data_IF_748648633894
#
_entry.id   IF_748648633894
#
_cell.length_a   1.000
_cell.length_b   1.000
_cell.length_c   1.000
_cell.angle_alpha   90.00
_cell.angle_beta   90.00
_cell.angle_gamma   90.00
#
_symmetry.space_group_name_H-M   'P 1'
#
loop_
_entity.id
_entity.type
_entity.pdbx_description
1 polymer ?
#
# COMPACT_ATOMS: atom_id res chain seq x y z
N UNK A 1 5.75 -23.22 -11.47
CA UNK A 1 7.04 -23.55 -11.98
C UNK A 1 7.56 -22.34 -12.52
N UNK A 2 8.50 -22.99 -13.71
CA UNK A 2 9.10 -21.75 -14.41
C UNK A 2 7.80 -21.34 -15.13
N UNK A 3 7.39 -21.42 -15.85
CA UNK A 3 5.50 -21.11 -16.63
C UNK A 3 5.11 -20.26 -15.18
N UNK A 4 4.97 -20.43 -14.04
CA UNK A 4 4.11 -19.72 -13.27
C UNK A 4 4.56 -18.48 -12.98
N UNK A 5 6.24 -18.82 -12.65
CA UNK A 5 7.26 -17.05 -12.26
C UNK A 5 7.15 -16.52 -13.99
N UNK A 6 7.29 -17.17 -14.70
CA UNK A 6 7.20 -16.61 -16.27
C UNK A 6 5.70 -15.41 -16.91
N UNK A 7 5.15 -16.29 -16.13
CA UNK A 7 3.59 -15.82 -16.20
C UNK A 7 3.51 -14.68 -15.61
N UNK A 8 3.25 -14.61 -13.54
CA UNK A 8 3.49 -13.63 -12.86
C UNK A 8 4.65 -12.45 -13.20
N UNK A 9 5.92 -12.87 -13.54
CA UNK A 9 6.77 -11.47 -13.35
C UNK A 9 6.59 -10.81 -15.15
N UNK A 10 5.99 -11.18 -15.93
CA UNK A 10 5.62 -10.83 -17.49
C UNK A 10 4.50 -9.90 -17.20
N UNK A 11 4.44 -8.36 -16.93
CA UNK A 11 3.42 -7.72 -16.80
C UNK A 11 2.35 -7.82 -17.55
N UNK A 12 2.86 -7.77 -18.96
CA UNK A 12 1.65 -7.85 -20.23
C UNK A 12 1.14 -9.43 -20.29
N UNK A 13 1.49 -10.74 -20.04
CA UNK A 13 0.94 -11.45 -19.60
C UNK A 13 0.06 -11.74 -18.58
N UNK A 14 0.57 -11.42 -17.48
CA UNK A 14 0.14 -11.39 -15.67
C UNK A 14 -1.45 -10.26 -16.31
N UNK A 15 -1.55 -9.26 -17.09
CA UNK A 15 -2.27 -8.68 -17.26
C UNK A 15 -3.56 -9.21 -18.27
N UNK A 16 -2.66 -9.95 -19.47
CA UNK A 16 -3.84 -10.54 -20.38
C UNK A 16 -4.75 -11.62 -19.52
N UNK A 17 -4.04 -12.34 -18.38
CA UNK A 17 -4.61 -13.73 -17.85
C UNK A 17 -5.84 -13.44 -17.09
N UNK A 18 -5.26 -12.25 -16.44
CA UNK A 18 -6.71 -11.49 -15.36
C UNK A 18 -7.87 -10.99 -15.77
N UNK A 19 -7.29 -10.41 -17.33
CA UNK A 19 -8.66 -9.87 -18.09
C UNK A 19 -9.88 -11.12 -18.48
N UNK A 20 -8.70 -12.33 -18.63
CA UNK A 20 -9.12 -13.74 -19.89
C UNK A 20 -10.15 -14.05 -17.71
N UNK A 21 -9.90 -13.76 -17.33
CA UNK A 21 -9.94 -14.83 -16.00
C UNK A 21 -11.20 -13.95 -15.45
N UNK A 22 -11.46 -12.83 -16.11
CA UNK A 22 -12.85 -11.68 -15.52
C UNK A 22 -12.44 -11.47 -13.83
N UNK A 23 -11.16 -10.97 -14.23
CA UNK A 23 -10.42 -9.96 -12.77
C UNK A 23 -10.30 -8.66 -13.10
N UNK A 24 -10.26 -7.77 -12.99
CA UNK A 24 -10.12 -5.98 -13.01
C UNK A 24 -9.14 -6.14 -12.76
N UNK A 25 -8.37 -5.07 -13.94
CA UNK A 25 -6.85 -4.30 -14.15
C UNK A 25 -6.92 -2.99 -14.52
N UNK A 26 -6.10 -2.31 -14.26
CA UNK A 26 -5.82 -1.00 -14.95
C UNK A 26 -6.24 -1.06 -16.02
N UNK A 27 -7.56 -0.36 -16.81
CA UNK A 27 -7.17 0.21 -18.04
C UNK A 27 -6.23 1.02 -18.86
N UNK A 28 -6.31 0.18 -19.42
CA UNK A 28 -5.83 1.22 -20.60
C UNK A 28 -5.12 0.46 -22.08
N UNK A 29 -4.66 1.66 -22.87
CA UNK A 29 -5.04 1.06 -24.26
C UNK A 29 -3.47 1.82 -24.86
N UNK A 30 -3.34 1.50 -26.12
CA UNK A 30 -2.08 2.12 -26.69
C UNK A 30 -3.10 3.13 -28.14
N UNK A 31 -2.58 3.87 -28.32
CA UNK A 31 -2.94 5.09 -29.22
C UNK A 31 -1.66 5.80 -29.93
N UNK A 32 -2.07 6.34 -31.26
CA UNK A 32 -1.23 6.57 -31.59
C UNK A 32 -1.76 8.25 -32.16
N UNK A 33 -3.01 8.37 -31.61
CA UNK A 33 -3.48 10.04 -31.65
C UNK A 33 -3.17 10.60 -30.95
N UNK A 34 -3.64 11.95 -30.46
CA UNK A 34 -4.72 12.40 -29.32
C UNK A 34 -5.79 12.44 -29.31
N UNK A 35 -6.30 12.15 -30.66
CA UNK A 35 -7.84 12.08 -30.10
C UNK A 35 -8.04 10.54 -29.77
N UNK A 36 -7.35 9.74 -29.90
CA UNK A 36 -7.83 8.20 -29.20
C UNK A 36 -7.17 8.13 -27.76
N UNK A 37 -6.42 8.83 -27.48
CA UNK A 37 -6.31 9.43 -26.08
C UNK A 37 -7.21 9.89 -25.12
N UNK A 38 -8.27 10.98 -25.99
CA UNK A 38 -9.30 11.86 -25.37
C UNK A 38 -10.63 10.61 -25.40
N UNK A 39 -10.70 9.79 -26.82
CA UNK A 39 -11.45 9.21 -26.58
C UNK A 39 -11.49 7.95 -25.19
N UNK A 40 -10.38 7.29 -25.34
CA UNK A 40 -10.08 6.76 -24.34
C UNK A 40 -10.33 7.21 -22.70
N UNK A 41 -9.80 9.14 -22.54
CA UNK A 41 -9.77 9.28 -21.11
C UNK A 41 -11.37 9.69 -20.67
N UNK A 42 -12.47 9.45 -22.01
CA UNK A 42 -14.08 10.27 -21.61
C UNK A 42 -14.47 9.16 -21.24
N UNK A 43 -14.04 7.61 -21.60
CA UNK A 43 -14.83 5.92 -21.17
C UNK A 43 -14.09 5.78 -19.56
N UNK A 44 -12.58 6.23 -19.48
CA UNK A 44 -11.95 5.67 -18.09
C UNK A 44 -12.69 6.91 -17.23
N UNK A 45 -12.73 8.13 -17.24
CA UNK A 45 -11.97 8.96 -16.36
C UNK A 45 -11.41 9.51 -16.19
N UNK A 46 -10.97 10.78 -15.48
CA UNK A 46 -9.89 11.45 -14.68
C UNK A 46 -9.26 10.72 -13.84
N UNK A 47 -7.48 10.98 -13.19
CA UNK A 47 -7.15 10.97 -14.19
C UNK A 47 -6.68 10.00 -15.01
N UNK A 48 -5.63 10.39 -15.78
CA UNK A 48 -4.94 9.21 -16.60
C UNK A 48 -3.09 9.53 -16.26
N UNK A 49 -2.42 8.36 -17.00
CA UNK A 49 -1.21 8.17 -16.98
C UNK A 49 -1.12 8.36 -18.94
N UNK A 50 0.11 9.15 -18.80
CA UNK A 50 0.58 8.96 -20.53
C UNK A 50 1.90 8.54 -20.16
N UNK A 51 2.03 7.14 -21.25
CA UNK A 51 3.74 6.58 -21.19
C UNK A 51 4.19 6.61 -22.36
N UNK A 52 4.96 7.07 -23.14
CA UNK A 52 5.72 7.34 -24.31
C UNK A 52 5.77 5.64 -24.44
N UNK A 53 5.53 5.15 -25.58
CA UNK A 53 6.20 3.52 -25.70
C UNK A 53 7.89 3.80 -26.23
N UNK A 54 8.67 2.93 -25.98
CA UNK A 54 9.94 3.00 -26.15
C UNK A 54 11.28 3.95 -25.51
N UNK A 55 10.20 4.63 -24.78
CA UNK A 55 11.64 5.98 -23.98
C UNK A 55 11.93 5.23 -22.69
N UNK A 56 12.78 5.71 -22.08
CA UNK A 56 13.33 5.25 -20.89
C UNK A 56 13.25 6.56 -19.71
N UNK A 57 13.34 6.14 -19.14
CA UNK A 57 13.26 7.34 -17.83
C UNK A 57 11.38 8.24 -17.59
N UNK A 58 10.62 7.55 -18.30
CA UNK A 58 9.18 8.21 -17.90
C UNK A 58 9.49 9.90 -18.81
N UNK A 59 10.46 9.64 -19.90
CA UNK A 59 10.35 11.46 -20.37
C UNK A 59 9.65 11.28 -21.51
N UNK A 60 8.76 12.34 -21.90
CA UNK A 60 7.54 12.64 -22.75
C UNK A 60 6.34 12.03 -22.22
N UNK A 61 6.35 11.57 -20.73
CA UNK A 61 5.05 11.07 -20.06
C UNK A 61 4.27 11.86 -19.20
N UNK A 62 3.12 11.77 -18.56
CA UNK A 62 2.76 12.41 -17.29
C UNK A 62 1.42 12.21 -16.88
N UNK A 63 0.87 12.66 -16.15
CA UNK A 63 -0.35 12.81 -15.51
C UNK A 63 -1.12 13.43 -16.31
N UNK A 64 -2.25 13.53 -16.47
CA UNK A 64 -3.26 14.47 -16.98
C UNK A 64 -4.34 14.10 -16.18
N UNK A 65 -5.05 15.51 -15.40
CA UNK A 65 -6.26 15.66 -14.27
C UNK A 65 -7.21 16.08 -15.47
N UNK A 66 -7.32 16.77 -16.34
CA UNK A 66 -8.42 16.93 -17.35
C UNK A 66 -7.99 17.26 -19.07
N UNK A 67 -8.90 17.05 -19.35
CA UNK A 67 -8.82 17.05 -21.30
C UNK A 67 -7.64 18.01 -22.14
N UNK A 68 -7.58 18.54 -21.29
CA UNK A 68 -6.58 20.01 -22.08
C UNK A 68 -4.97 19.85 -21.63
N UNK A 69 -4.83 18.81 -20.37
CA UNK A 69 -3.46 18.63 -19.93
C UNK A 69 -3.38 17.33 -20.87
N UNK A 70 -4.44 16.34 -21.16
CA UNK A 70 -4.09 15.00 -21.80
C UNK A 70 -3.69 15.40 -22.96
N UNK A 71 -4.45 16.74 -23.87
CA UNK A 71 -3.96 16.59 -25.37
C UNK A 71 -2.63 16.85 -25.06
N UNK A 72 -2.31 17.90 -24.25
CA UNK A 72 -0.62 18.85 -24.27
C UNK A 72 -0.03 17.91 -24.36
N UNK A 73 0.11 16.68 -23.08
CA UNK A 73 0.80 15.46 -22.62
C UNK A 73 1.37 14.41 -23.77
N UNK A 74 -0.50 13.72 -24.39
CA UNK A 74 -0.40 12.84 -25.40
C UNK A 74 0.32 13.43 -26.40
N UNK A 75 0.24 14.36 -26.73
CA UNK A 75 0.67 15.02 -28.25
C UNK A 75 2.31 15.18 -27.82
N UNK A 76 2.87 15.77 -26.80
CA UNK A 76 4.05 15.84 -26.34
C UNK A 76 4.61 13.98 -26.44
N UNK A 77 4.26 13.51 -25.92
CA UNK A 77 4.56 11.67 -25.49
C UNK A 77 4.58 10.91 -26.86
N UNK A 78 3.29 10.74 -28.22
CA UNK A 78 3.48 10.90 -29.12
C UNK A 78 4.94 11.18 -30.42
N UNK A 79 5.12 12.72 -29.78
CA UNK A 79 6.38 13.17 -30.81
C UNK A 79 7.72 12.66 -29.95
N UNK A 80 7.63 12.19 -28.41
CA UNK A 80 8.66 11.47 -27.94
C UNK A 80 8.92 10.54 -28.13
N UNK A 81 7.95 9.59 -28.41
CA UNK A 81 8.00 7.82 -28.83
C UNK A 81 8.71 7.98 -30.43
N UNK A 82 9.77 6.98 -30.27
CA UNK A 82 10.47 6.64 -31.47
C UNK A 82 9.23 5.69 -32.75
N UNK A 83 8.77 5.25 -31.91
CA UNK A 83 7.22 5.01 -33.10
C UNK A 83 5.97 5.58 -32.57
N UNK A 84 5.64 6.82 -32.11
CA UNK A 84 5.03 7.56 -32.61
C UNK A 84 3.58 6.85 -31.83
N UNK A 85 4.03 5.93 -30.79
CA UNK A 85 2.99 5.72 -29.92
C UNK A 85 3.02 5.81 -28.37
N UNK A 86 2.04 6.10 -27.89
CA UNK A 86 1.70 6.27 -26.11
C UNK A 86 0.95 4.68 -25.61
N UNK A 87 0.89 4.66 -24.37
CA UNK A 87 0.21 3.94 -23.48
C UNK A 87 -0.65 4.66 -22.55
N UNK A 88 -1.74 5.13 -22.92
CA UNK A 88 -2.83 5.54 -21.76
C UNK A 88 -3.42 4.82 -20.98
N UNK A 89 -3.51 5.04 -19.42
CA UNK A 89 -3.47 4.05 -18.75
C UNK A 89 -4.64 5.56 -17.76
N UNK A 90 -5.83 4.51 -17.04
CA UNK A 90 -6.34 4.88 -16.07
C UNK A 90 -5.50 5.06 -14.76
N UNK A 91 -5.37 6.08 -13.73
CA UNK A 91 -4.69 6.70 -12.99
C UNK A 91 -5.58 6.31 -11.83
N UNK A 92 -4.95 5.22 -11.09
CA UNK A 92 -5.54 4.59 -9.52
C UNK A 92 -4.90 5.08 -8.39
N UNK A 93 -3.92 6.32 -8.68
CA UNK A 93 -3.48 6.91 -7.88
C UNK A 93 -4.39 7.74 -6.28
N UNK A 94 -3.94 7.00 -5.13
CA UNK A 94 -4.58 7.36 -4.28
C UNK A 94 -5.91 7.01 -3.55
N UNK A 95 -6.01 5.49 -4.62
CA UNK A 95 -6.93 4.46 -4.03
C UNK A 95 -5.97 3.58 -3.13
N UNK A 96 -6.83 3.12 -2.41
CA UNK A 96 -6.89 2.23 -1.08
C UNK A 96 -5.70 0.92 -1.70
N UNK A 97 -4.79 0.69 -1.07
CA UNK A 97 -3.66 -0.73 -1.36
C UNK A 97 -3.48 -1.60 -0.14
N UNK A 98 -3.55 -2.65 -1.27
CA UNK A 98 -4.10 -3.52 -0.04
C UNK A 98 -3.11 -4.74 -0.73
N UNK A 99 -2.25 -5.72 0.57
CA UNK A 99 -1.59 -6.73 -0.22
C UNK A 99 -1.93 -8.11 1.02
N UNK A 100 -1.70 -9.35 0.43
CA UNK A 100 -2.15 -10.64 0.91
C UNK A 100 -1.82 -11.52 0.69
N UNK A 101 -1.01 -12.23 1.88
CA UNK A 101 -0.06 -13.60 1.90
C UNK A 101 -0.70 -14.51 1.58
N UNK A 102 -0.47 -15.64 0.67
CA UNK A 102 -1.59 -16.59 0.22
C UNK A 102 -0.52 -18.19 0.55
N UNK A 103 -0.81 -18.94 0.99
CA UNK A 103 0.09 -19.97 0.89
C UNK A 103 -0.80 -21.10 0.29
N UNK A 104 -0.57 -22.22 -0.98
CA UNK A 104 -1.60 -23.00 -1.14
C UNK A 104 -0.59 -24.60 -1.66
N UNK A 105 -0.74 -25.52 -1.08
CA UNK A 105 -0.49 -26.46 -1.05
C UNK A 105 -0.99 -27.61 -2.18
N UNK A 106 -0.25 -29.10 -2.38
CA UNK A 106 -0.33 -29.67 -3.84
C UNK A 106 -1.90 -30.82 -3.69
N UNK A 107 -2.69 -30.54 -2.37
CA UNK A 107 -4.02 -31.08 -1.88
C UNK A 107 -4.93 -29.81 -2.52
N UNK A 108 -4.56 -29.03 -3.03
CA UNK A 108 -5.85 -27.63 -2.72
C UNK A 108 -6.10 -27.24 -1.83
N UNK A 109 -5.73 -26.93 -0.76
CA UNK A 109 -5.67 -26.24 0.47
C UNK A 109 -4.83 -24.88 0.34
N UNK A 110 -5.80 -24.02 0.33
CA UNK A 110 -5.27 -22.16 0.35
C UNK A 110 -6.20 -21.99 1.72
N UNK A 111 -4.98 -21.28 2.03
CA UNK A 111 -4.67 -20.07 3.60
C UNK A 111 -4.63 -18.45 3.22
N UNK A 112 -5.48 -17.52 3.41
CA UNK A 112 -4.87 -16.05 3.78
C UNK A 112 -3.90 -15.81 4.87
N UNK A 113 -2.46 -16.59 4.83
CA UNK A 113 -1.38 -16.01 6.65
C UNK A 113 -2.13 -14.62 6.72
N UNK A 114 -1.90 -13.71 6.24
CA UNK A 114 -2.15 -12.18 6.30
C UNK A 114 -2.25 -11.29 5.32
N UNK A 115 -3.21 -10.20 5.84
CA UNK A 115 -3.33 -8.98 4.86
C UNK A 115 -3.13 -7.58 5.89
N UNK A 116 -2.52 -7.65 4.68
CA UNK A 116 -2.18 -5.61 5.19
C UNK A 116 -2.91 -4.70 4.50
N UNK A 117 -2.92 -3.64 4.88
CA UNK A 117 -3.50 -2.55 4.16
C UNK A 117 -2.63 -0.98 4.39
N UNK A 118 -1.99 -0.90 3.54
CA UNK A 118 -1.06 0.22 3.06
C UNK A 118 -1.99 1.68 3.69
N UNK A 119 -1.40 2.75 4.47
CA UNK A 119 -1.52 3.67 5.09
C UNK A 119 -1.44 4.91 3.91
N UNK A 120 -0.46 4.77 3.35
CA UNK A 120 -0.16 5.37 2.34
C UNK A 120 -0.88 5.11 0.91
N UNK A 121 -1.47 5.61 0.41
CA UNK A 121 -2.23 5.33 -1.03
C UNK A 121 -1.41 5.15 -2.19
N UNK A 122 -2.29 4.14 -3.05
CA UNK A 122 -1.82 3.75 -4.40
C UNK A 122 -0.83 4.89 -4.84
N UNK A 123 0.40 4.40 -5.56
CA UNK A 123 1.14 5.77 -5.81
C UNK A 123 2.63 5.77 -5.19
N UNK A 124 2.54 5.17 -3.93
CA UNK A 124 3.62 5.00 -3.22
C UNK A 124 4.13 3.59 -3.10
N UNK A 125 5.24 3.00 -3.49
CA UNK A 125 5.15 1.57 -3.37
C UNK A 125 5.34 1.37 -1.81
N UNK A 126 4.91 -0.35 -1.83
CA UNK A 126 4.44 -0.63 -0.64
C UNK A 126 5.76 -0.61 0.47
N UNK A 127 6.79 -0.80 -0.29
CA UNK A 127 8.17 -0.74 0.24
C UNK A 127 8.36 0.53 1.03
N UNK A 128 7.73 1.73 0.57
CA UNK A 128 8.41 3.08 0.86
C UNK A 128 6.90 3.53 1.34
N UNK A 129 5.44 2.86 1.36
CA UNK A 129 4.19 3.26 2.49
C UNK A 129 4.70 2.55 4.23
N UNK A 130 3.77 3.24 4.81
CA UNK A 130 3.86 2.90 6.33
C UNK A 130 2.68 1.90 5.95
N UNK A 131 2.55 0.74 6.43
CA UNK A 131 1.54 -0.56 5.95
C UNK A 131 1.11 -0.81 7.81
N UNK A 132 0.04 -1.40 7.40
CA UNK A 132 -0.59 -2.02 8.91
C UNK A 132 -1.22 -3.58 9.05
N UNK A 133 -1.03 -4.56 9.72
CA UNK A 133 -1.51 -5.65 9.45
C UNK A 133 -2.63 -6.01 11.19
N UNK A 134 -3.93 -6.63 10.54
CA UNK A 134 -4.67 -6.89 9.94
C UNK A 134 -4.91 -6.01 9.19
N UNK A 135 -5.85 -5.72 7.81
CA UNK A 135 -6.42 -4.99 7.19
C UNK A 135 -7.79 -4.54 8.04
N UNK A 136 -8.26 -3.35 7.99
CA UNK A 136 -8.87 -2.72 8.77
C UNK A 136 -10.11 -1.41 8.42
N UNK A 137 -9.54 -1.12 7.58
CA UNK A 137 -10.81 -0.42 6.10
C UNK A 137 -11.55 -1.34 5.02
N UNK A 138 -11.77 -2.60 5.70
CA UNK A 138 -12.24 -3.25 4.69
C UNK A 138 -13.88 -3.75 5.12
N UNK A 139 -14.75 -3.84 4.68
CA UNK A 139 -15.77 -4.54 4.89
C UNK A 139 -15.63 -6.35 4.68
N UNK A 140 -16.49 -7.15 5.69
CA UNK A 140 -16.15 -8.22 5.59
C UNK A 140 -16.35 -8.80 3.64
N UNK A 141 -17.69 -8.25 3.46
CA UNK A 141 -17.95 -9.02 1.79
C UNK A 141 -16.25 -8.34 0.68
N UNK A 142 -15.76 -7.42 1.03
CA UNK A 142 -14.98 -6.81 0.41
C UNK A 142 -13.38 -7.29 0.36
N UNK A 143 -13.32 -7.78 1.98
CA UNK A 143 -12.27 -8.99 1.92
C UNK A 143 -12.47 -10.26 1.56
N UNK A 144 -13.86 -10.70 1.69
CA UNK A 144 -14.13 -12.02 1.24
C UNK A 144 -13.62 -11.66 -0.43
N UNK A 145 -13.84 -10.74 -1.14
CA UNK A 145 -13.88 -10.71 -2.68
C UNK A 145 -12.20 -10.79 -2.72
N UNK A 146 -11.26 -10.31 -1.76
CA UNK A 146 -9.94 -9.92 -2.11
C UNK A 146 -9.22 -11.13 -1.54
N UNK A 147 -10.00 -12.36 -0.91
CA UNK A 147 -9.26 -13.47 -0.49
C UNK A 147 -9.69 -14.36 -1.55
N UNK A 148 -11.11 -14.06 -2.32
CA UNK A 148 -11.17 -15.28 -3.48
C UNK A 148 -10.76 -14.73 -4.49
N UNK A 149 -10.46 -13.56 -4.67
CA UNK A 149 -9.07 -13.10 -5.98
C UNK A 149 -8.22 -13.68 -5.96
N UNK A 150 -7.38 -13.68 -4.65
CA UNK A 150 -6.13 -14.42 -4.14
C UNK A 150 -6.20 -15.60 -5.17
N UNK A 151 -7.03 -16.34 -4.54
CA UNK A 151 -7.01 -17.95 -4.64
C UNK A 151 -7.06 -18.08 -6.07
N UNK A 152 -8.31 -17.71 -6.89
CA UNK A 152 -8.28 -17.44 -7.77
C UNK A 152 -6.78 -17.11 -8.91
N UNK A 153 -6.53 -16.07 -8.62
CA UNK A 153 -4.94 -15.65 -9.07
C UNK A 153 -4.05 -16.86 -8.79
N UNK A 154 -3.83 -17.30 -7.12
CA UNK A 154 -2.73 -18.45 -7.43
C UNK A 154 -3.17 -19.76 -8.64
N UNK A 155 -4.59 -19.65 -9.18
CA UNK A 155 -4.90 -20.69 -9.89
C UNK A 155 -4.38 -20.70 -11.43
N UNK A 156 -4.52 -18.91 -11.93
CA UNK A 156 -4.10 -19.04 -12.94
C UNK A 156 -3.01 -19.07 -12.55
N UNK A 157 -2.14 -18.69 -12.42
CA UNK A 157 -0.73 -18.36 -12.13
C UNK A 157 -0.35 -19.77 -12.10
N UNK A 158 -0.82 -20.72 -11.42
CA UNK A 158 -0.33 -22.49 -11.42
C UNK A 158 0.73 -22.29 -10.58
N UNK A 159 0.77 -21.49 -8.93
CA UNK A 159 1.37 -21.69 -7.59
C UNK A 159 0.31 -23.09 -7.00
N UNK A 160 0.93 -24.03 -7.19
CA UNK A 160 0.78 -25.12 -6.20
C UNK A 160 1.14 -25.07 -4.95
N UNK A 161 2.05 -25.34 -4.52
CA UNK A 161 2.93 -25.36 -3.51
C UNK A 161 4.02 -24.63 -2.82
N UNK A 162 3.39 -23.59 -2.19
CA UNK A 162 4.24 -22.35 -1.80
C UNK A 162 3.76 -20.78 -1.41
N UNK A 163 4.05 -20.50 -1.11
CA UNK A 163 3.54 -19.29 -0.66
C UNK A 163 3.80 -17.92 -1.52
N UNK A 164 2.75 -17.12 -2.01
CA UNK A 164 2.64 -15.80 -2.72
C UNK A 164 1.85 -14.63 -2.04
N UNK A 165 2.49 -13.13 -2.79
CA UNK A 165 2.47 -12.03 -2.29
C UNK A 165 1.36 -11.79 -3.52
N UNK A 166 -0.03 -10.99 -2.95
CA UNK A 166 -1.02 -10.87 -4.19
C UNK A 166 -1.48 -9.17 -3.49
N UNK A 167 -1.25 -8.10 -4.59
CA UNK A 167 -1.84 -6.65 -4.17
C UNK A 167 -2.66 -6.39 -5.10
N UNK A 168 -3.64 -5.48 -4.46
CA UNK A 168 -4.79 -4.71 -4.93
C UNK A 168 -4.74 -3.61 -4.69
N UNK A 169 -6.06 -2.60 -5.67
CA UNK A 169 -6.13 -1.44 -4.77
C UNK A 169 -8.29 -1.43 -5.04
N UNK A 170 -7.85 -0.62 -3.98
CA UNK A 170 -9.39 -0.45 -3.79
C UNK A 170 -10.23 0.80 -3.96
N UNK A 171 -11.27 0.99 -4.51
CA UNK A 171 -11.62 2.59 -4.84
C UNK A 171 -12.26 3.02 -3.26
N UNK A 172 -12.15 3.58 -3.08
CA UNK A 172 -12.55 4.32 -1.49
C UNK A 172 -13.93 4.75 -1.92
N UNK A 173 -14.78 5.12 -2.86
CA UNK A 173 -16.19 5.88 -3.36
C UNK A 173 -17.06 4.67 -3.77
N UNK A 174 -16.67 3.63 -4.08
CA UNK A 174 -17.27 2.80 -5.10
C UNK A 174 -16.90 1.37 -4.84
N UNK A 175 -16.00 0.81 -3.87
CA UNK A 175 -15.47 -0.13 -3.62
C UNK A 175 -15.30 -1.35 -4.84
N UNK A 176 -15.31 -0.36 -6.28
CA UNK A 176 -14.07 -1.25 -7.00
C UNK A 176 -12.87 -2.00 -6.75
N UNK A 177 -12.53 -3.13 -6.83
CA UNK A 177 -11.46 -4.25 -6.67
C UNK A 177 -10.41 -4.43 -7.96
N UNK A 178 -9.09 -3.84 -7.66
CA UNK A 178 -8.37 -4.34 -9.34
C UNK A 178 -7.10 -4.96 -8.68
N UNK A 179 -7.13 -6.25 -9.61
CA UNK A 179 -5.11 -6.60 -9.24
C UNK A 179 -4.31 -5.47 -9.30
N UNK A 180 -2.97 -5.43 -9.20
CA UNK A 180 -2.00 -5.17 -9.01
C UNK A 180 -0.72 -5.88 -9.85
N UNK A 181 -0.60 -7.06 -8.85
CA UNK A 181 0.48 -7.75 -9.45
C UNK A 181 0.35 -9.01 -8.32
N UNK A 182 1.22 -10.00 -8.79
CA UNK A 182 1.55 -11.43 -8.16
C UNK A 182 3.02 -11.59 -8.17
N UNK A 183 3.53 -11.59 -6.82
CA UNK A 183 4.85 -12.23 -6.47
C UNK A 183 4.65 -13.68 -6.15
N UNK A 184 5.15 -14.54 -7.19
CA UNK A 184 5.26 -15.79 -6.89
C UNK A 184 6.34 -16.63 -6.35
N UNK A 185 6.31 -15.99 -4.81
CA UNK A 185 7.33 -16.10 -3.95
C UNK A 185 7.68 -15.52 -2.76
N UNK A 186 8.29 -15.80 -1.60
CA UNK A 186 8.53 -15.49 -0.55
C UNK A 186 9.11 -13.31 -1.26
N UNK A 187 8.49 -12.56 -0.06
CA UNK A 187 8.71 -10.98 -0.27
C UNK A 187 8.86 -10.85 1.12
N UNK A 188 9.27 -9.24 0.81
CA UNK A 188 9.37 -8.30 1.83
C UNK A 188 8.09 -8.59 3.07
N UNK A 189 7.27 -8.45 2.10
CA UNK A 189 5.55 -8.93 3.02
C UNK A 189 5.37 -10.04 3.88
N UNK A 190 6.02 -10.71 3.22
CA UNK A 190 6.13 -12.54 3.88
C UNK A 190 6.64 -12.52 5.07
N UNK A 191 7.91 -11.54 4.74
CA UNK A 191 8.73 -12.11 6.58
C UNK A 191 8.13 -11.07 7.30
N UNK A 192 7.62 -9.48 7.16
CA UNK A 192 6.63 -8.72 7.66
C UNK A 192 5.37 -9.79 7.94
N UNK A 193 4.74 -10.60 7.23
CA UNK A 193 3.15 -11.09 7.62
C UNK A 193 3.77 -12.24 8.44
N UNK A 194 4.84 -12.69 8.31
CA UNK A 194 5.59 -14.23 9.08
C UNK A 194 5.65 -13.14 10.66
N UNK A 195 5.89 -12.61 10.74
CA UNK A 195 6.57 -11.73 12.06
C UNK A 195 5.06 -11.06 12.84
N UNK A 196 4.42 -10.49 12.26
CA UNK A 196 2.62 -10.35 12.52
C UNK A 196 1.79 -11.66 12.90
N UNK A 197 2.38 -12.22 12.18
CA UNK A 197 1.27 -13.68 12.36
C UNK A 197 2.36 -14.72 13.73
N UNK A 198 3.27 -14.76 13.53
CA UNK A 198 3.85 -15.80 13.95
C UNK A 198 4.13 -16.86 13.18
N UNK A 199 3.23 -17.24 11.68
CA UNK A 199 3.11 -18.02 11.03
C UNK A 199 4.38 -18.13 10.11
N UNK A 200 5.38 -19.13 10.04
CA UNK A 200 6.34 -19.25 9.67
C UNK A 200 6.82 -19.67 7.86
N UNK A 201 5.95 -18.28 6.96
CA UNK A 201 5.65 -18.54 5.76
C UNK A 201 6.96 -19.26 5.01
N UNK A 202 7.82 -19.01 4.99
CA UNK A 202 9.05 -19.66 4.23
C UNK A 202 9.31 -20.75 4.44
N UNK A 203 9.16 -21.13 6.10
CA UNK A 203 9.62 -22.58 6.36
C UNK A 203 8.38 -23.16 6.20
N UNK A 204 7.25 -23.09 6.08
CA UNK A 204 6.00 -23.96 5.32
C UNK A 204 6.18 -24.09 4.10
N UNK A 205 6.56 -23.15 2.91
CA UNK A 205 6.37 -22.98 1.70
C UNK A 205 7.34 -23.86 1.06
N UNK A 206 8.59 -24.13 2.25
CA UNK A 206 9.69 -24.92 1.35
C UNK A 206 9.51 -26.51 1.74
N UNK A 207 8.87 -27.04 3.09
CA UNK A 207 8.19 -28.02 2.89
C UNK A 207 7.15 -28.32 1.95
N UNK A 208 6.18 -27.47 1.85
CA UNK A 208 5.12 -27.39 0.43
C UNK A 208 5.31 -28.16 -0.68
N UNK A 209 6.60 -27.50 -0.86
CA UNK A 209 7.48 -27.85 -2.22
C UNK A 209 8.59 -28.85 -2.38
N UNK A 210 8.47 -30.16 -1.07
CA UNK A 210 9.08 -31.34 -1.29
C UNK A 210 7.82 -32.25 -1.31
N UNK A 211 6.09 -31.89 -1.01
CA UNK A 211 5.05 -32.34 -1.35
C UNK A 211 4.64 -33.02 0.11
N UNK A 212 4.97 -32.17 1.10
CA UNK A 212 4.35 -32.05 2.42
C UNK A 212 2.48 -31.12 1.82
N UNK A 213 1.41 -31.26 2.65
CA UNK A 213 0.02 -30.47 3.07
C UNK A 213 -0.11 -29.90 4.26
N UNK A 214 -0.47 -28.70 4.25
CA UNK A 214 -0.64 -28.04 4.85
C UNK A 214 -1.20 -28.87 6.20
N UNK A 215 -2.28 -29.56 6.20
CA UNK A 215 -2.90 -30.61 7.46
C UNK A 215 -1.80 -31.41 7.90
N UNK A 216 -1.01 -31.71 7.26
CA UNK A 216 0.74 -32.92 7.80
C UNK A 216 1.69 -31.68 8.47
N UNK A 217 1.83 -30.18 8.88
CA UNK A 217 2.73 -29.48 9.00
C UNK A 217 2.07 -29.00 10.55
N UNK A 218 2.33 -29.02 11.29
CA UNK A 218 1.94 -28.59 13.09
C UNK A 218 2.25 -27.13 13.17
N UNK A 219 1.85 -26.31 13.34
CA UNK A 219 1.86 -24.73 14.09
C UNK A 219 2.96 -25.13 15.20
N UNK A 220 3.78 -24.27 15.01
CA UNK A 220 5.58 -24.58 16.30
C UNK A 220 4.61 -23.26 17.65
N UNK A 221 3.72 -22.67 17.10
CA UNK A 221 3.44 -21.64 18.50
C UNK A 221 2.57 -22.34 19.40
N UNK A 222 1.66 -22.74 18.21
CA UNK A 222 0.24 -23.10 19.36
C UNK A 222 0.62 -25.00 19.75
N UNK A 223 1.78 -25.30 19.33
CA UNK A 223 2.15 -27.26 19.46
C UNK A 223 0.87 -28.12 19.26
N UNK A 224 -0.38 -27.44 19.06
CA UNK A 224 -1.88 -28.29 19.11
C UNK A 224 -2.37 -27.93 17.75
N UNK A 225 -2.27 -26.74 16.89
CA UNK A 225 -3.16 -27.00 15.43
C UNK A 225 -1.86 -27.48 14.01
N UNK A 226 -2.65 -27.71 13.26
CA UNK A 226 -2.21 -27.60 11.68
C UNK A 226 -1.70 -26.30 11.65
N UNK A 227 -1.04 -26.32 10.34
CA UNK A 227 -0.58 -25.43 9.66
C UNK A 227 -1.89 -24.68 8.72
N UNK A 228 -3.18 -25.37 8.52
CA UNK A 228 -4.24 -25.16 7.53
C UNK A 228 -4.89 -24.45 8.34
N UNK A 229 -4.26 -23.54 8.48
CA UNK A 229 -5.78 -22.02 9.12
C UNK A 229 -5.28 -20.89 9.06
N UNK A 230 -5.94 -19.81 8.90
CA UNK A 230 -5.63 -18.30 8.61
C UNK A 230 -5.72 -18.14 9.59
N UNK A 231 -4.26 -17.11 10.35
CA UNK A 231 -4.31 -16.34 11.76
C UNK A 231 -5.08 -15.50 11.82
N UNK A 232 -5.49 -15.22 13.35
CA UNK A 232 -6.42 -14.17 13.76
C UNK A 232 -5.55 -13.11 14.79
N UNK A 233 -5.72 -12.02 14.57
CA UNK A 233 -4.47 -11.36 15.22
C UNK A 233 -5.29 -10.17 16.38
N UNK A 234 -5.13 -10.59 17.42
CA UNK A 234 -5.56 -9.79 18.60
C UNK A 234 -5.08 -8.67 18.54
N UNK A 235 -3.75 -7.87 17.96
CA UNK A 235 -3.12 -6.68 18.27
C UNK A 235 -2.92 -5.82 16.95
N UNK A 236 -2.80 -5.23 16.63
CA UNK A 236 -2.02 -4.24 15.64
C UNK A 236 -0.83 -4.08 15.30
N UNK A 237 -0.13 -4.80 14.16
CA UNK A 237 1.04 -4.16 13.24
C UNK A 237 1.51 -3.00 12.80
N UNK A 238 2.06 -2.44 12.81
CA UNK A 238 2.82 -1.01 11.73
C UNK A 238 4.11 -1.34 11.64
N UNK A 239 4.18 -1.24 10.57
CA UNK A 239 5.47 -1.37 9.40
C UNK A 239 5.57 0.41 9.33
N UNK A 240 6.99 0.96 9.53
CA UNK A 240 7.55 2.10 9.20
C UNK A 240 8.65 2.16 8.25
N UNK A 241 8.39 2.46 6.91
CA UNK A 241 10.05 2.53 6.37
C UNK A 241 11.47 3.16 7.13
N UNK A 242 12.47 2.92 6.87
CA UNK A 242 13.31 3.64 7.13
C UNK A 242 14.01 4.34 5.51
N UNK A 243 14.33 6.01 5.95
CA UNK A 243 15.50 6.04 4.44
C UNK A 243 16.58 6.85 5.11
N UNK A 244 17.60 6.88 4.24
CA UNK A 244 18.87 7.43 4.40
C UNK A 244 19.45 8.52 3.55
N UNK A 245 18.34 9.39 3.35
CA UNK A 245 18.74 10.43 2.11
C UNK A 245 20.05 11.45 2.61
N UNK A 246 20.22 11.94 3.18
CA UNK A 246 21.42 12.54 4.08
C UNK A 246 22.40 12.07 3.12
N UNK A 247 22.77 10.62 3.03
CA UNK A 247 23.75 10.44 2.58
C UNK A 247 23.63 10.46 0.76
N UNK A 248 22.46 11.03 0.79
CA UNK A 248 22.64 11.07 -1.38
C UNK A 248 22.06 12.58 -1.30
N UNK A 249 22.96 13.58 -1.22
CA UNK A 249 22.62 14.99 -0.94
C UNK A 249 21.83 15.56 -2.61
N UNK A 250 22.34 14.74 -3.40
CA UNK A 250 21.75 15.03 -5.24
C UNK A 250 20.39 14.26 -5.67
N UNK A 251 19.84 13.13 -4.68
CA UNK A 251 18.75 12.50 -4.12
C UNK A 251 17.38 13.18 -3.92
N UNK A 252 16.46 13.34 -4.92
CA UNK A 252 15.22 13.72 -4.09
C UNK A 252 14.48 12.65 -3.47
N UNK A 253 14.16 13.59 -2.12
CA UNK A 253 13.40 12.56 -1.35
C UNK A 253 11.85 12.47 -1.13
N UNK A 254 11.16 12.72 -2.96
CA UNK A 254 10.35 12.53 -3.01
C UNK A 254 9.70 11.03 -3.53
N UNK A 255 8.50 10.14 -2.94
CA UNK A 255 8.26 9.13 -2.63
C UNK A 255 7.42 8.81 -3.83
N UNK A 256 7.37 7.41 -5.02
CA UNK A 256 6.43 7.15 -5.71
C UNK A 256 6.89 5.41 -5.97
N UNK A 257 6.33 5.22 -7.09
CA UNK A 257 6.16 3.69 -7.39
C UNK A 257 7.47 2.98 -7.04
N UNK A 258 8.72 3.73 -7.12
CA UNK A 258 9.91 2.94 -7.36
C UNK A 258 10.53 3.23 -5.35
N UNK A 259 10.69 1.72 -4.79
CA UNK A 259 11.09 2.03 -3.45
C UNK A 259 12.62 2.61 -3.17
N UNK A 260 13.04 3.51 -2.59
CA UNK A 260 13.65 4.32 -2.09
C UNK A 260 14.43 4.22 -0.40
N UNK A 261 13.73 3.54 0.54
CA UNK A 261 13.72 3.02 1.61
C UNK A 261 15.23 1.91 1.91
N UNK A 262 16.13 1.95 2.54
CA UNK A 262 16.96 1.45 3.15
C UNK A 262 16.61 0.34 4.06
N UNK A 263 15.91 0.25 4.81
CA UNK A 263 15.27 -0.34 5.80
C UNK A 263 13.44 -0.03 6.75
N UNK A 264 13.50 -1.10 7.34
CA UNK A 264 12.15 -0.83 8.05
C UNK A 264 11.95 -1.73 9.25
N UNK A 265 10.79 -0.91 9.88
CA UNK A 265 10.65 -1.42 11.59
C UNK A 265 9.61 -1.40 11.94
N UNK A 266 9.29 -2.94 12.53
CA UNK A 266 7.77 -2.82 12.58
C UNK A 266 7.71 -3.35 14.03
N UNK A 267 6.66 -2.18 14.46
CA UNK A 267 6.14 -2.24 15.82
C UNK A 267 4.69 -3.38 16.31
N UNK A 268 4.01 -3.64 17.29
CA UNK A 268 2.86 -4.52 17.72
C UNK A 268 2.01 -3.45 18.61
N UNK A 269 1.18 -2.96 18.83
CA UNK A 269 0.46 -2.48 20.43
C UNK A 269 -1.36 -3.29 19.94
N UNK A 270 -1.81 -2.95 21.01
CA UNK A 270 -3.30 -3.28 20.96
C UNK A 270 -3.87 -2.44 20.83
N UNK A 271 -3.33 -0.87 19.93
CA UNK A 271 -4.51 -0.22 19.25
C UNK A 271 -3.26 0.28 18.03
N UNK A 272 -3.47 1.02 16.82
CA UNK A 272 -3.08 1.63 15.86
C UNK A 272 -2.02 2.57 16.38
N UNK A 273 -2.59 3.42 17.60
CA UNK A 273 -1.79 4.34 17.79
C UNK A 273 -0.54 4.33 18.97
N UNK A 274 -0.94 2.83 19.66
CA UNK A 274 0.11 2.51 20.60
C UNK A 274 1.08 2.05 19.39
N UNK A 275 1.37 0.95 18.54
CA UNK A 275 2.04 0.85 17.61
C UNK A 275 2.82 1.77 16.63
N UNK A 276 1.82 2.71 15.97
CA UNK A 276 2.22 3.93 15.34
C UNK A 276 3.76 4.64 16.22
N UNK A 277 3.44 5.09 17.14
CA UNK A 277 4.21 5.43 18.47
C UNK A 277 5.51 4.80 18.58
N UNK A 278 5.22 3.58 18.74
CA UNK A 278 6.61 2.33 19.10
C UNK A 278 7.12 2.09 17.62
N UNK A 279 6.80 2.05 16.40
CA UNK A 279 7.59 1.98 15.43
C UNK A 279 8.31 3.37 14.97
N UNK A 280 7.67 4.71 15.39
CA UNK A 280 8.73 5.93 15.10
C UNK A 280 9.95 5.83 16.02
N UNK A 281 9.52 5.41 17.32
CA UNK A 281 10.25 5.09 18.60
C UNK A 281 11.49 4.85 17.78
N UNK A 282 11.22 3.58 17.44
CA UNK A 282 12.49 2.56 16.92
C UNK A 282 12.75 2.81 15.26
N UNK A 283 12.25 3.92 14.79
CA UNK A 283 13.25 4.33 13.64
C UNK A 283 14.75 4.03 13.72
N UNK A 284 15.33 3.94 14.81
CA UNK A 284 16.75 4.65 15.50
C UNK A 284 17.00 5.31 14.61
N UNK A 285 16.28 6.68 15.23
CA UNK A 285 16.18 7.87 14.22
C UNK A 285 16.44 9.12 15.34
N UNK A 286 16.51 8.93 16.68
CA UNK A 286 16.65 9.53 17.46
C UNK A 286 14.97 10.22 18.09
N UNK A 287 13.84 9.65 17.89
CA UNK A 287 12.94 10.06 17.98
C UNK A 287 12.03 9.26 18.97
N UNK A 288 11.31 10.21 19.41
CA UNK A 288 10.56 9.52 21.12
C UNK A 288 8.93 9.28 20.61
N UNK A 289 8.68 9.32 19.42
CA UNK A 289 7.50 8.96 18.70
C UNK A 289 7.18 9.86 17.52
N UNK A 290 6.27 10.08 16.82
CA UNK A 290 5.91 10.66 15.57
C UNK A 290 6.66 11.97 15.84
N UNK A 291 6.96 12.67 15.09
CA UNK A 291 7.68 13.95 15.70
C UNK A 291 6.84 14.88 14.10
N UNK A 292 7.07 16.37 14.83
CA UNK A 292 6.54 17.52 14.46
C UNK A 292 7.91 17.80 13.30
N UNK A 293 7.31 18.70 12.10
CA UNK A 293 8.37 19.08 10.84
C UNK A 293 8.14 20.64 10.97
N UNK A 294 8.53 21.11 10.21
CA UNK A 294 8.15 22.25 10.18
C UNK A 294 7.58 22.64 8.70
N UNK A 295 6.24 22.76 8.64
CA UNK A 295 5.28 23.57 7.80
C UNK A 295 4.98 24.78 7.12
N UNK A 296 5.27 25.15 6.33
CA UNK A 296 4.75 26.67 5.70
C UNK A 296 3.34 26.23 5.64
N UNK A 297 2.34 27.21 6.06
CA UNK A 297 0.85 27.66 5.81
C UNK A 297 0.58 28.21 4.35
N UNK A 298 1.52 28.20 3.52
CA UNK A 298 1.47 28.73 2.48
C UNK A 298 1.95 27.62 1.37
N UNK A 299 2.80 26.39 1.87
CA UNK A 299 2.79 25.44 1.00
C UNK A 299 2.61 23.88 1.29
N UNK A 300 1.41 24.24 1.90
CA UNK A 300 0.75 22.54 2.84
C UNK A 300 0.75 21.87 1.73
N UNK A 301 -0.05 22.14 0.69
CA UNK A 301 0.19 21.10 -0.55
C UNK A 301 1.45 20.22 -0.66
N UNK A 302 2.82 21.07 -0.79
CA UNK A 302 4.04 20.80 -1.38
C UNK A 302 4.74 20.09 0.37
N UNK A 303 4.15 20.22 1.03
CA UNK A 303 4.83 19.30 2.96
C UNK A 303 3.59 18.19 2.72
N UNK A 304 2.53 18.11 1.71
CA UNK A 304 1.71 16.45 2.08
C UNK A 304 2.12 15.76 1.16
N UNK A 305 2.88 16.26 0.09
CA UNK A 305 3.24 15.10 -0.80
C UNK A 305 3.78 14.19 -0.61
N UNK A 306 3.98 13.06 -1.02
CA UNK A 306 4.48 11.40 -1.05
C UNK A 306 6.48 12.14 -0.39
N UNK A 307 6.45 11.93 0.55
CA UNK A 307 7.81 12.12 1.23
C UNK A 307 7.97 11.38 2.33
N UNK A 308 9.56 11.23 3.07
CA UNK A 308 9.58 10.60 4.77
C UNK A 308 9.17 11.27 5.74
N UNK A 309 8.63 12.49 5.56
CA UNK A 309 8.39 13.60 6.18
C UNK A 309 6.88 13.46 6.11
N UNK A 310 6.25 13.50 5.15
CA UNK A 310 4.98 13.39 5.25
C UNK A 310 4.14 13.11 5.83
N UNK A 311 3.61 11.89 6.78
CA UNK A 311 2.90 11.63 8.05
C UNK A 311 3.04 12.86 9.24
N UNK A 312 4.83 13.48 9.07
CA UNK A 312 4.74 14.02 10.27
C UNK A 312 4.38 15.60 9.82
N UNK A 313 4.39 15.95 8.74
CA UNK A 313 3.37 17.24 8.22
C UNK A 313 2.25 17.03 8.74
N UNK A 314 1.42 16.09 8.43
CA UNK A 314 -0.12 15.85 8.80
C UNK A 314 -0.20 15.80 10.25
N UNK A 315 0.89 15.01 11.10
CA UNK A 315 0.64 15.56 12.60
C UNK A 315 1.27 16.76 13.18
N UNK A 316 2.02 17.59 12.50
CA UNK A 316 2.13 18.93 12.68
C UNK A 316 1.07 19.35 12.58
N UNK A 317 0.39 19.82 11.09
CA UNK A 317 -1.01 20.38 10.99
C UNK A 317 -2.19 20.02 12.38
N UNK A 318 -2.30 18.91 12.34
CA UNK A 318 -3.50 18.50 13.13
C UNK A 318 -2.83 19.25 15.12
N UNK A 319 -1.72 19.21 15.42
CA UNK A 319 -1.21 19.67 16.21
C UNK A 319 -1.52 21.02 16.30
N UNK A 320 -0.97 21.91 15.07
CA UNK A 320 -1.55 23.07 15.08
C UNK A 320 -2.68 23.61 15.01
N UNK A 321 -3.64 22.95 14.31
CA UNK A 321 -5.46 23.21 14.01
C UNK A 321 -6.12 22.81 15.13
N UNK A 322 -5.69 22.23 16.53
CA UNK A 322 -6.77 22.14 17.61
C UNK A 322 -7.67 23.41 18.12
N UNK A 323 -8.84 23.23 18.03
CA UNK A 323 -10.00 24.08 18.80
C UNK A 323 -10.41 23.54 19.99
N UNK A 324 -10.15 23.88 20.78
CA UNK A 324 -10.96 23.74 22.45
C UNK A 324 -10.27 22.12 22.40
N UNK A 325 -9.20 21.47 22.36
CA UNK A 325 -8.34 20.54 22.51
C UNK A 325 -9.39 19.09 21.83
N UNK A 326 -9.34 19.75 20.58
CA UNK A 326 -9.97 18.73 19.04
C UNK A 326 -9.98 19.15 17.82
N UNK A 327 -9.74 18.06 17.00
CA UNK A 327 -8.48 18.61 15.63
C UNK A 327 -10.00 18.47 14.87
N UNK A 328 -10.46 19.71 14.14
CA UNK A 328 -11.41 20.10 13.43
C UNK A 328 -12.22 19.28 11.93
N UNK A 329 -13.24 18.56 12.04
CA UNK A 329 -13.46 17.76 10.86
C UNK A 329 -12.94 18.69 9.38
N UNK A 330 -12.80 20.02 9.25
CA UNK A 330 -12.71 20.45 8.53
C UNK A 330 -11.01 20.43 8.32
N UNK A 331 -10.36 20.23 9.01
CA UNK A 331 -9.05 19.63 8.96
C UNK A 331 -8.95 18.25 8.50
N UNK A 332 -9.52 17.71 9.25
CA UNK A 332 -9.01 15.97 8.38
C UNK A 332 -9.98 16.07 7.23
N UNK A 333 -10.64 16.49 6.84
CA UNK A 333 -11.39 16.93 5.42
C UNK A 333 -10.30 16.83 4.39
N UNK A 334 -9.53 18.23 4.29
CA UNK A 334 -8.48 18.72 3.75
C UNK A 334 -7.60 17.75 3.84
N UNK A 335 -7.37 17.47 4.82
CA UNK A 335 -6.04 16.62 4.83
C UNK A 335 -6.02 15.11 4.21
N UNK A 336 -7.21 14.90 4.26
CA UNK A 336 -7.70 13.60 3.45
C UNK A 336 -8.07 13.67 1.79
N UNK A 337 -8.73 15.12 1.46
CA UNK A 337 -8.37 15.32 0.13
C UNK A 337 -6.93 15.64 -0.70
N UNK A 338 -5.81 15.98 0.28
CA UNK A 338 -4.72 16.32 -0.12
C UNK A 338 -3.81 15.06 -0.29
N UNK A 339 -4.01 13.90 0.88
CA UNK A 339 -3.15 13.20 1.01
C UNK A 339 -3.78 11.60 0.39
N UNK A 340 -5.10 11.61 0.20
CA UNK A 340 -5.75 10.47 0.32
C UNK A 340 -5.41 9.10 1.72
N UNK A 341 -4.82 9.50 2.30
CA UNK A 341 -4.68 8.87 3.45
C UNK A 341 -6.29 8.69 4.04
N UNK A 342 -6.10 7.07 4.60
CA UNK A 342 -8.08 6.74 4.93
C UNK A 342 -8.19 7.78 6.14
N UNK A 343 -9.32 8.49 6.21
CA UNK A 343 -10.18 8.49 7.00
C UNK A 343 -9.94 8.09 8.33
N UNK A 344 -10.06 7.19 8.32
CA UNK A 344 -9.88 6.23 9.87
C UNK A 344 -8.46 6.30 10.09
N UNK A 345 -7.67 6.01 9.49
CA UNK A 345 -5.73 7.00 10.31
C UNK A 345 -6.12 8.00 10.60
N UNK A 346 -6.25 9.29 9.59
CA UNK A 346 -6.44 10.44 10.11
C UNK A 346 -7.03 10.70 11.45
N UNK A 347 -8.61 9.87 11.91
CA UNK A 347 -9.33 9.97 13.51
C UNK A 347 -8.12 9.44 14.09
N UNK A 348 -7.40 8.51 13.92
CA UNK A 348 -6.57 7.87 14.87
C UNK A 348 -5.57 8.88 14.86
N UNK A 349 -4.60 9.32 14.39
CA UNK A 349 -3.64 10.65 14.55
C UNK A 349 -4.17 11.75 14.86
N UNK A 350 -5.27 12.51 14.52
CA UNK A 350 -6.31 13.47 15.36
C UNK A 350 -6.14 12.83 17.17
N UNK A 351 -6.71 11.53 17.65
CA UNK A 351 -6.89 11.22 18.92
C UNK A 351 -5.50 11.27 20.17
N UNK A 352 -4.13 11.19 18.55
CA UNK A 352 -2.93 11.29 19.48
C UNK A 352 -2.53 12.40 19.74
N UNK A 353 -3.23 13.50 18.50
CA UNK A 353 -3.25 14.94 18.81
C UNK A 353 -3.57 15.14 20.07
N UNK A 354 -4.88 15.39 19.99
CA UNK A 354 -5.64 15.56 21.22
C UNK A 354 -5.42 15.07 22.23
N UNK A 355 -4.94 13.95 22.43
CA UNK A 355 -4.24 13.47 23.79
C UNK A 355 -2.92 14.02 23.68
N UNK A 356 -2.26 14.57 23.29
CA UNK A 356 -1.05 15.29 23.49
C UNK A 356 -1.13 16.46 24.49
N UNK A 357 -2.46 17.26 23.71
CA UNK A 357 -2.55 18.63 24.15
C UNK A 357 -3.08 18.20 25.54
N UNK A 358 -4.02 17.46 26.02
CA UNK A 358 -4.54 17.20 26.92
C UNK A 358 -3.30 17.40 28.21
N UNK A 359 -2.43 16.01 27.68
CA UNK A 359 -1.16 16.07 28.82
C UNK A 359 -0.08 16.88 29.49
N UNK A 360 -0.14 18.26 28.02
CA UNK A 360 0.40 19.29 28.03
C UNK A 360 -0.06 20.04 28.86
N UNK A 361 -1.65 20.34 28.94
CA UNK A 361 -2.08 21.15 29.34
C UNK A 361 -3.19 20.91 31.18
N UNK A 362 -2.97 19.68 31.47
CA UNK A 362 -3.14 19.08 32.99
C UNK A 362 -2.58 18.66 33.62
N UNK A 363 -2.46 18.89 34.90
CA UNK A 363 -1.87 18.17 35.52
C UNK A 363 -1.64 16.16 35.50
N UNK A 364 -0.56 15.82 35.92
CA UNK A 364 -0.47 14.40 35.19
C UNK A 364 -1.30 13.77 36.41
N UNK A 365 -2.88 12.98 36.31
CA UNK A 365 -3.00 11.91 36.94
C UNK A 365 -3.18 10.51 36.33
N UNK A 366 -3.45 9.66 37.22
CA UNK A 366 -3.07 8.12 37.27
C UNK A 366 -3.68 7.80 36.22
N UNK A 367 -5.16 8.11 35.54
CA UNK A 367 -5.81 8.05 34.77
C UNK A 367 -5.34 8.45 33.43
N UNK A 368 -4.43 9.62 33.27
CA UNK A 368 -4.43 10.25 32.13
C UNK A 368 -2.82 10.01 31.53
N UNK A 369 -2.56 9.53 32.19
CA UNK A 369 -0.96 8.73 32.22
C UNK A 369 -1.12 7.20 31.90
N UNK A 370 -2.44 6.58 31.94
CA UNK A 370 -3.09 5.50 31.52
C UNK A 370 -3.35 5.23 30.39
N UNK A 371 -3.93 6.73 29.76
CA UNK A 371 -4.91 6.92 28.19
C UNK A 371 -3.23 7.42 27.70
N UNK A 372 -2.69 7.94 27.91
CA UNK A 372 -1.53 8.37 27.44
C UNK A 372 -0.15 7.46 26.87
#
# INVERSE_FOLDING_TARGET
SLDSIALAEDRQKFREAMIEAGLDVPASTTVTTVAGACEFAREVGFPVIVRPSFTLGGSGGGFAHDLDELKSVAAAGIQASPVNQILVEESISGWKEYEVEVVRDKADNFVVVCSIENLDPMGIHTGDSITVAPAITLTDPEYRRIRDWSRKIMNIVGVETGGSNVQFAVNPEDGRLIVIEMNPRVSRSSALASKATGFPIAKVAARLAVGYTLDELGNEITGTTPCSFEPALDYVVVKVPRWDFAKFPGAEAKLGPSMKSVGEVMSIGRSFAEALQKAFRSLEAGLDGLPSVVVNPADLSDALKPSPHRLSAVMTIMRESLEEGRVPDKCLQHLHELTRIDPWFLDQLATLAETEDEVSKQPWTAELLSKA
#
